data_IF_448425038679
#
_entry.id   IF_448425038679
#
_cell.length_a   1.000
_cell.length_b   1.000
_cell.length_c   1.000
_cell.angle_alpha   90.00
_cell.angle_beta   90.00
_cell.angle_gamma   90.00
#
_symmetry.space_group_name_H-M   'P 1'
#
loop_
_entity.id
_entity.type
_entity.pdbx_description
1 polymer ?
#
# COMPACT_ATOMS: atom_id res chain seq x y z
N UNK A 1 3.09 39.54 11.29
CA UNK A 1 2.18 38.52 11.56
C UNK A 1 1.53 39.33 11.38
N UNK A 2 0.51 38.80 10.01
CA UNK A 2 -0.94 39.98 9.76
C UNK A 2 -1.69 38.83 9.86
N UNK A 3 -3.10 39.54 10.51
CA UNK A 3 -4.01 38.67 11.80
C UNK A 3 -5.10 38.10 10.06
N UNK A 4 -5.44 36.83 10.60
CA UNK A 4 -5.98 36.07 10.01
C UNK A 4 -7.45 36.75 9.13
N UNK A 5 -7.45 36.19 8.11
CA UNK A 5 -8.33 37.50 7.14
C UNK A 5 -10.08 37.81 7.62
N UNK A 6 -10.47 37.14 8.63
CA UNK A 6 -11.57 37.25 9.20
C UNK A 6 -11.92 38.37 9.86
N UNK A 7 -10.39 38.82 10.52
CA UNK A 7 -10.19 40.06 11.61
C UNK A 7 -10.48 41.23 10.49
N UNK A 8 -9.78 41.04 9.10
CA UNK A 8 -10.14 42.62 8.56
C UNK A 8 -11.68 42.59 8.05
N UNK A 9 -12.34 41.63 7.79
CA UNK A 9 -13.32 41.91 7.18
C UNK A 9 -14.32 42.40 8.17
N UNK A 10 -14.16 41.82 9.30
CA UNK A 10 -15.27 41.97 10.73
C UNK A 10 -14.87 43.90 11.40
N UNK A 11 -13.83 43.89 10.22
CA UNK A 11 -13.36 45.20 10.92
C UNK A 11 -12.84 45.80 12.17
N UNK A 12 -12.48 44.58 12.53
CA UNK A 12 -11.77 44.72 13.65
C UNK A 12 -10.05 44.96 13.86
N UNK A 13 -9.80 44.89 12.45
CA UNK A 13 -8.69 45.55 11.94
C UNK A 13 -8.15 46.15 10.49
N UNK A 14 -7.67 47.40 10.98
CA UNK A 14 -7.66 47.67 9.51
C UNK A 14 -6.53 46.85 9.08
N UNK A 15 -6.83 46.85 7.18
CA UNK A 15 -5.92 46.41 6.39
C UNK A 15 -4.66 47.24 6.48
N UNK A 16 -3.17 46.48 6.31
CA UNK A 16 -2.23 46.87 6.39
C UNK A 16 -1.54 48.26 5.10
N UNK A 17 -0.98 49.02 5.62
CA UNK A 17 -0.82 49.87 4.24
C UNK A 17 0.68 49.09 3.52
N UNK A 18 0.76 49.96 2.18
CA UNK A 18 1.10 49.21 1.61
C UNK A 18 3.15 49.47 1.66
N UNK A 19 3.48 50.48 2.95
CA UNK A 19 4.62 50.06 3.23
C UNK A 19 4.90 49.16 4.66
N UNK A 20 4.21 49.01 5.35
CA UNK A 20 3.79 48.17 6.25
C UNK A 20 3.84 46.60 5.54
N UNK A 21 3.50 46.18 4.67
CA UNK A 21 4.06 45.39 3.80
C UNK A 21 5.21 44.99 3.25
N UNK A 22 5.66 46.24 2.85
CA UNK A 22 6.88 46.23 2.63
C UNK A 22 8.12 45.68 3.34
N UNK A 23 7.69 46.00 4.85
CA UNK A 23 8.81 46.13 6.16
C UNK A 23 8.53 45.00 6.45
N UNK A 24 7.34 44.40 6.70
CA UNK A 24 7.65 42.83 6.85
C UNK A 24 8.38 41.72 6.01
N UNK A 25 7.77 42.05 4.62
CA UNK A 25 8.80 41.28 3.55
C UNK A 25 10.35 41.50 3.54
N UNK A 26 10.39 42.58 4.31
CA UNK A 26 12.26 42.72 4.26
C UNK A 26 12.73 42.15 6.00
N UNK A 27 11.98 41.83 6.90
CA UNK A 27 11.92 41.70 8.07
C UNK A 27 11.95 40.04 7.90
N UNK A 28 11.17 39.34 7.40
CA UNK A 28 11.26 38.19 7.15
C UNK A 28 12.52 37.45 6.30
N UNK A 29 12.81 38.58 5.55
CA UNK A 29 13.80 38.11 4.38
C UNK A 29 15.20 38.26 5.28
N UNK A 30 15.49 38.96 6.36
CA UNK A 30 16.14 39.22 7.42
C UNK A 30 16.66 38.32 8.51
N UNK A 31 15.38 37.59 8.86
CA UNK A 31 15.07 36.76 9.78
C UNK A 31 15.47 35.01 9.40
N UNK A 32 15.76 35.34 7.29
CA UNK A 32 16.20 33.91 7.10
C UNK A 32 15.04 33.21 6.08
N UNK A 33 13.85 34.09 5.90
CA UNK A 33 12.46 33.70 4.89
C UNK A 33 13.27 33.35 3.87
N UNK A 34 12.97 32.60 3.08
CA UNK A 34 13.45 32.39 1.58
C UNK A 34 11.99 32.89 0.44
N UNK A 35 10.90 33.10 1.55
CA UNK A 35 9.46 33.76 0.77
C UNK A 35 8.57 34.19 1.57
N UNK A 36 7.96 34.77 1.15
CA UNK A 36 6.37 35.31 1.87
C UNK A 36 4.85 34.44 1.52
N UNK A 37 4.21 34.03 2.41
CA UNK A 37 3.06 33.73 1.96
C UNK A 37 1.80 34.33 2.16
N UNK A 38 0.56 34.73 1.05
CA UNK A 38 -0.25 36.05 1.51
C UNK A 38 -1.20 34.64 1.25
N UNK A 39 -2.20 34.53 2.26
CA UNK A 39 -3.19 33.92 2.43
C UNK A 39 -4.53 34.06 1.27
N UNK A 40 -4.68 35.27 1.41
CA UNK A 40 -5.79 35.97 0.86
C UNK A 40 -5.15 37.00 -0.50
N UNK A 41 -5.61 36.92 -1.64
CA UNK A 41 -5.04 37.65 -2.72
C UNK A 41 -6.22 38.68 -2.71
N UNK A 42 -7.87 38.55 -2.81
CA UNK A 42 -8.77 39.14 -2.79
C UNK A 42 -8.24 40.65 -1.86
N UNK A 43 -7.43 41.06 -1.00
CA UNK A 43 -7.24 41.98 0.11
C UNK A 43 -6.01 43.03 -0.51
N UNK A 44 -5.25 42.29 -1.68
CA UNK A 44 -4.22 42.93 -2.32
C UNK A 44 -4.66 44.02 -3.23
N UNK A 45 -3.93 45.23 -3.03
CA UNK A 45 -4.25 46.58 -3.88
C UNK A 45 -2.81 46.42 -4.90
N UNK A 46 -3.11 46.97 -6.40
CA UNK A 46 -2.41 47.50 -6.90
C UNK A 46 -0.46 47.28 -5.82
N UNK A 47 -0.74 48.81 -5.35
CA UNK A 47 0.57 49.25 -4.75
C UNK A 47 0.69 48.36 -3.47
N UNK A 48 0.22 47.63 -2.92
CA UNK A 48 0.38 46.19 -2.04
C UNK A 48 1.38 45.21 -2.58
N UNK A 49 0.86 45.08 -3.99
CA UNK A 49 1.64 44.00 -4.89
C UNK A 49 3.11 44.84 -5.19
N UNK A 50 3.01 45.63 -5.93
CA UNK A 50 4.48 47.02 -6.35
C UNK A 50 5.29 46.77 -4.98
N UNK A 51 4.86 46.80 -3.72
CA UNK A 51 5.31 46.84 -3.03
C UNK A 51 6.02 45.18 -2.51
N UNK A 52 5.27 44.35 -2.50
CA UNK A 52 5.98 43.22 -2.40
C UNK A 52 6.89 42.72 -3.25
N UNK A 53 6.33 43.16 -4.77
CA UNK A 53 7.49 43.00 -6.46
C UNK A 53 8.71 43.79 -5.93
N UNK A 54 9.01 45.37 -5.20
CA UNK A 54 9.49 45.85 -5.43
C UNK A 54 10.55 45.44 -3.70
N UNK A 55 9.89 44.66 -2.81
CA UNK A 55 10.54 43.80 -1.57
C UNK A 55 11.08 42.60 -2.21
N UNK A 56 10.91 41.94 -3.10
CA UNK A 56 10.86 40.40 -3.17
C UNK A 56 12.75 40.74 -3.28
N UNK A 57 13.36 39.99 -2.79
CA UNK A 57 14.54 39.60 -2.30
C UNK A 57 15.12 38.58 -3.53
N UNK A 58 16.45 39.11 -4.13
CA UNK A 58 16.64 38.27 -5.33
C UNK A 58 16.56 36.69 -4.87
N UNK A 59 15.53 35.95 -5.73
CA UNK A 59 15.46 34.38 -5.32
C UNK A 59 17.09 33.92 -6.37
N UNK A 60 18.02 34.65 -5.63
CA UNK A 60 19.96 34.28 -6.64
C UNK A 60 20.17 33.29 -6.13
N UNK A 61 19.38 32.72 -4.71
CA UNK A 61 19.55 30.79 -4.73
C UNK A 61 18.84 29.80 -4.69
N UNK A 62 18.73 29.80 -6.21
CA UNK A 62 18.09 28.27 -5.78
C UNK A 62 16.50 28.01 -5.56
N UNK A 63 15.59 28.91 -6.31
CA UNK A 63 14.63 27.73 -6.72
C UNK A 63 14.64 27.45 -8.26
N UNK A 64 15.94 26.48 -8.27
CA UNK A 64 15.41 25.83 -9.39
C UNK A 64 13.95 24.89 -9.82
N UNK A 65 13.32 25.91 -10.34
CA UNK A 65 12.28 25.22 -10.89
C UNK A 65 12.77 24.22 -11.58
N UNK A 66 12.51 22.69 -11.45
CA UNK A 66 13.11 21.43 -12.41
C UNK A 66 12.24 21.96 -13.70
N UNK A 67 13.50 21.59 -14.25
CA UNK A 67 13.78 22.54 -16.08
C UNK A 67 12.58 21.35 -16.51
N UNK A 68 11.79 21.66 -17.31
CA UNK A 68 10.68 20.83 -18.40
C UNK A 68 11.08 19.88 -18.82
N UNK A 69 12.78 19.44 -18.89
CA UNK A 69 13.34 18.38 -19.38
C UNK A 69 13.74 17.55 -17.84
N UNK A 70 14.19 17.85 -17.18
CA UNK A 70 14.16 17.64 -15.80
C UNK A 70 12.79 16.35 -15.00
N UNK A 71 11.58 17.52 -15.52
CA UNK A 71 10.37 16.53 -15.30
C UNK A 71 10.21 15.54 -15.93
N UNK A 72 10.40 15.81 -17.16
CA UNK A 72 10.62 15.16 -18.28
C UNK A 72 11.45 13.47 -18.35
N UNK A 73 12.34 14.17 -17.52
CA UNK A 73 13.42 12.90 -17.22
C UNK A 73 12.68 11.88 -16.05
N UNK A 74 12.33 12.75 -15.30
CA UNK A 74 11.68 11.86 -14.00
C UNK A 74 10.20 11.52 -14.32
N UNK A 75 9.30 11.54 -15.36
CA UNK A 75 8.52 11.25 -15.12
C UNK A 75 8.53 10.01 -16.54
N UNK A 76 9.85 10.03 -17.02
CA UNK A 76 10.29 8.71 -17.79
C UNK A 76 10.96 7.85 -16.79
N UNK A 77 11.33 8.47 -15.66
CA UNK A 77 11.74 7.14 -14.71
C UNK A 77 11.01 6.39 -14.35
N UNK A 78 9.53 7.70 -13.61
CA UNK A 78 8.83 6.60 -13.32
C UNK A 78 8.27 5.83 -13.72
N UNK A 79 8.01 6.08 -15.50
CA UNK A 79 7.39 5.23 -15.86
C UNK A 79 7.71 4.23 -16.03
N UNK A 80 9.07 3.72 -16.35
CA UNK A 80 10.15 2.55 -16.13
C UNK A 80 9.80 1.74 -14.50
N UNK A 81 10.45 2.66 -13.31
CA UNK A 81 9.84 2.03 -11.89
C UNK A 81 8.39 1.06 -12.03
N UNK A 82 6.92 1.76 -12.89
CA UNK A 82 5.68 1.41 -12.63
C UNK A 82 6.33 0.16 -13.75
N UNK A 83 6.82 -0.28 -14.80
CA UNK A 83 6.97 -1.07 -15.68
C UNK A 83 7.94 -2.61 -15.00
N UNK A 84 8.78 -2.07 -14.10
CA UNK A 84 9.26 -2.80 -13.35
C UNK A 84 8.85 -3.31 -12.43
N UNK A 85 7.80 -2.85 -11.83
CA UNK A 85 6.29 -3.34 -10.97
C UNK A 85 5.54 -3.94 -11.14
N UNK A 86 5.67 -3.76 -12.40
CA UNK A 86 4.35 -5.03 -12.88
C UNK A 86 4.83 -6.04 -13.24
N UNK A 87 5.86 -6.33 -13.83
CA UNK A 87 6.39 -7.42 -14.47
C UNK A 87 6.99 -8.11 -12.50
N UNK A 88 7.34 -7.56 -11.91
CA UNK A 88 7.58 -8.15 -10.60
C UNK A 88 6.44 -8.74 -10.29
N UNK A 89 5.15 -8.25 -10.07
CA UNK A 89 3.48 -8.66 -9.64
C UNK A 89 4.00 -9.76 -10.53
N UNK A 90 3.86 -10.05 -11.67
CA UNK A 90 3.46 -10.47 -12.48
C UNK A 90 4.12 -12.05 -12.31
N UNK A 91 5.95 -11.63 -12.02
CA UNK A 91 6.36 -12.58 -11.87
C UNK A 91 6.13 -13.89 -10.09
N UNK A 92 5.54 -12.74 -8.97
CA UNK A 92 5.86 -12.79 -7.42
C UNK A 92 4.29 -13.78 -7.89
N UNK A 93 3.21 -13.33 -8.79
CA UNK A 93 1.91 -14.16 -9.03
C UNK A 93 2.26 -15.23 -9.19
N UNK A 94 2.86 -15.60 -10.59
CA UNK A 94 3.55 -16.82 -11.01
C UNK A 94 4.10 -17.63 -9.80
N UNK A 95 5.08 -17.47 -9.20
CA UNK A 95 5.83 -18.02 -7.96
C UNK A 95 4.91 -18.40 -7.04
N UNK A 96 3.68 -17.80 -6.41
CA UNK A 96 2.66 -18.21 -5.93
C UNK A 96 1.57 -18.89 -6.42
N UNK A 97 1.14 -19.12 -7.62
CA UNK A 97 -0.12 -19.92 -8.54
C UNK A 97 1.13 -21.37 -9.07
N UNK A 98 2.12 -21.43 -8.96
CA UNK A 98 3.34 -22.43 -8.45
C UNK A 98 3.54 -22.97 -7.56
N UNK A 99 3.08 -22.33 -6.44
CA UNK A 99 3.21 -22.82 -5.20
C UNK A 99 1.91 -23.41 -4.83
N UNK A 100 0.97 -23.89 -5.53
CA UNK A 100 -0.11 -24.68 -5.53
C UNK A 100 0.49 -25.80 -4.38
N UNK A 101 -0.50 -25.73 -3.08
CA UNK A 101 -0.45 -26.43 -2.05
C UNK A 101 -0.66 -28.04 -2.23
N UNK A 102 0.00 -29.01 -1.78
CA UNK A 102 -0.31 -30.28 -1.73
C UNK A 102 -1.89 -30.48 -1.44
N UNK A 103 -2.84 -31.11 -2.41
CA UNK A 103 -4.24 -31.02 -2.22
C UNK A 103 -4.14 -31.43 -1.00
N UNK A 104 -4.71 -30.64 -0.03
CA UNK A 104 -5.10 -30.40 1.19
C UNK A 104 -6.85 -30.55 1.54
N UNK A 105 -7.25 -32.27 1.48
CA UNK A 105 -8.26 -32.44 2.12
C UNK A 105 -8.21 -34.03 1.66
N UNK A 106 -8.47 -34.65 3.22
CA UNK A 106 -8.62 -36.34 2.91
C UNK A 106 -9.28 -36.53 1.99
N UNK A 107 -8.76 -37.09 1.20
CA UNK A 107 -9.31 -38.37 -0.03
C UNK A 107 -10.14 -38.80 1.23
N UNK A 108 -11.27 -39.31 0.99
CA UNK A 108 -12.56 -40.15 1.42
C UNK A 108 -12.67 -40.90 1.24
N UNK A 109 -12.51 -42.52 1.70
CA UNK A 109 -12.53 -43.69 0.63
C UNK A 109 -13.77 -44.30 1.62
N UNK A 110 -14.52 -44.82 0.66
CA UNK A 110 -15.61 -45.64 0.83
C UNK A 110 -15.49 -47.66 1.51
N UNK A 111 -15.63 -47.70 1.97
CA UNK A 111 -15.21 -49.40 2.15
C UNK A 111 -16.24 -50.19 1.83
N UNK A 112 -15.88 -51.03 0.68
CA UNK A 112 -16.60 -52.19 -0.09
C UNK A 112 -16.72 -53.43 0.10
N UNK A 113 -17.77 -54.21 0.00
CA UNK A 113 -17.85 -55.12 0.31
C UNK A 113 -16.26 -56.54 0.10
N UNK A 114 -15.47 -56.70 0.94
CA UNK A 114 -14.54 -57.29 0.36
C UNK A 114 -13.38 -56.66 0.91
N UNK A 115 -13.13 -55.56 1.09
CA UNK A 115 -12.33 -54.66 1.33
C UNK A 115 -11.26 -54.92 2.59
N UNK A 116 -10.11 -55.15 2.81
CA UNK A 116 -9.27 -54.97 3.82
C UNK A 116 -8.60 -53.60 3.74
N UNK A 117 -8.07 -53.28 4.73
CA UNK A 117 -7.06 -51.95 5.34
C UNK A 117 -6.57 -52.26 4.40
N UNK A 118 -5.37 -53.65 4.27
CA UNK A 118 -4.63 -53.28 3.66
C UNK A 118 -4.39 -53.62 2.19
N UNK A 119 -5.79 -53.84 1.66
CA UNK A 119 -6.04 -53.76 0.11
C UNK A 119 -6.77 -52.33 -0.01
N UNK A 120 -7.40 -51.92 0.63
CA UNK A 120 -7.39 -50.23 0.52
C UNK A 120 -5.99 -49.31 0.64
N UNK A 121 -5.53 -49.69 1.30
CA UNK A 121 -3.68 -48.92 1.91
C UNK A 121 -3.14 -48.80 0.41
N UNK A 122 -3.00 -50.68 -0.11
CA UNK A 122 -2.60 -50.68 -1.59
C UNK A 122 -3.29 -49.68 -2.89
N UNK A 123 -4.33 -49.81 -2.53
CA UNK A 123 -5.31 -49.29 -4.07
C UNK A 123 -4.73 -47.71 -3.55
N UNK A 124 -4.83 -46.84 -2.26
CA UNK A 124 -4.39 -45.73 -2.40
C UNK A 124 -2.93 -45.39 -2.86
N UNK A 125 -2.27 -46.52 -2.67
CA UNK A 125 -0.32 -45.78 -2.51
C UNK A 125 0.18 -45.80 -1.29
N UNK A 126 -0.63 -46.13 -0.22
CA UNK A 126 -0.22 -46.02 1.26
C UNK A 126 1.44 -47.05 1.55
N UNK A 127 2.09 -46.62 2.16
CA UNK A 127 2.91 -47.25 2.87
C UNK A 127 2.85 -48.74 3.86
N UNK A 128 1.36 -48.37 4.12
CA UNK A 128 1.19 -49.27 5.21
C UNK A 128 -0.56 -49.19 5.67
N UNK A 129 -1.19 -50.27 5.81
CA UNK A 129 -2.66 -49.74 6.58
C UNK A 129 -2.41 -48.98 8.07
N UNK A 130 -1.17 -49.20 8.77
CA UNK A 130 -0.96 -48.54 10.41
C UNK A 130 -1.75 -46.87 10.26
N UNK A 131 -1.27 -46.06 8.80
CA UNK A 131 -1.43 -44.76 8.47
C UNK A 131 -2.99 -44.58 8.59
N UNK A 132 -3.73 -45.75 8.17
CA UNK A 132 -4.78 -45.59 7.71
C UNK A 132 -6.24 -45.95 8.53
N UNK A 133 -5.36 -46.71 9.38
CA UNK A 133 -5.80 -46.96 11.14
C UNK A 133 -5.94 -46.07 11.93
N UNK A 134 -4.88 -45.35 12.04
CA UNK A 134 -4.57 -44.42 13.01
C UNK A 134 -5.34 -43.08 12.84
N UNK A 135 -5.20 -43.05 11.42
CA UNK A 135 -6.18 -42.12 11.35
C UNK A 135 -7.94 -42.15 11.28
N UNK A 136 -8.34 -43.07 11.41
CA UNK A 136 -9.82 -43.58 11.30
C UNK A 136 -9.79 -44.53 12.70
N UNK A 137 -8.97 -44.55 14.15
CA UNK A 137 -9.09 -45.15 14.72
C UNK A 137 -10.56 -44.84 15.64
N UNK A 138 -11.18 -43.67 15.90
CA UNK A 138 -12.73 -43.41 16.11
C UNK A 138 -13.41 -43.84 15.24
N UNK A 139 -13.31 -44.46 13.93
CA UNK A 139 -14.29 -45.00 13.49
C UNK A 139 -14.57 -46.53 12.99
N UNK A 140 -13.05 -46.52 13.13
CA UNK A 140 -13.03 -48.66 13.26
C UNK A 140 -12.94 -49.09 14.36
N UNK A 141 -12.82 -48.50 15.39
CA UNK A 141 -12.51 -48.75 17.12
C UNK A 141 -11.33 -49.75 17.46
N UNK A 142 -11.56 -50.86 17.96
CA UNK A 142 -10.16 -51.16 18.82
C UNK A 142 -9.70 -52.20 18.11
N UNK A 143 -10.25 -52.89 17.07
CA UNK A 143 -10.05 -54.02 15.91
C UNK A 143 -9.56 -53.26 14.46
N UNK A 144 -8.46 -53.44 13.89
CA UNK A 144 -8.01 -52.86 12.47
C UNK A 144 -8.81 -53.89 11.55
N UNK A 145 -8.85 -55.13 11.98
CA UNK A 145 -9.65 -56.12 11.38
C UNK A 145 -11.17 -55.90 10.58
N UNK A 146 -11.48 -55.25 11.90
CA UNK A 146 -13.10 -55.09 11.40
C UNK A 146 -13.63 -54.14 11.17
N UNK A 147 -13.95 -53.48 9.13
CA UNK A 147 -14.39 -52.95 8.77
C UNK A 147 -15.60 -53.44 8.07
N UNK A 148 -16.34 -52.12 7.98
CA UNK A 148 -17.55 -52.39 7.48
C UNK A 148 -18.21 -51.97 5.99
N UNK A 149 -18.50 -52.58 5.09
CA UNK A 149 -19.00 -51.65 4.19
C UNK A 149 -19.78 -50.88 3.97
N UNK A 150 -19.61 -49.59 3.52
CA UNK A 150 -19.99 -48.20 3.98
C UNK A 150 -19.29 -47.54 4.37
N UNK A 151 -19.01 -47.90 5.57
CA UNK A 151 -17.43 -47.06 6.05
C UNK A 151 -16.72 -46.02 5.06
N UNK A 152 -16.46 -44.59 5.46
CA UNK A 152 -15.64 -43.24 5.32
C UNK A 152 -15.12 -43.54 5.99
N UNK A 153 -13.66 -44.08 5.38
CA UNK A 153 -12.61 -43.43 5.93
C UNK A 153 -11.57 -42.36 5.28
N UNK A 154 -11.10 -41.41 6.62
CA UNK A 154 -10.20 -40.33 5.92
C UNK A 154 -8.63 -40.91 5.63
N UNK A 155 -8.20 -40.95 4.33
CA UNK A 155 -7.19 -41.09 3.85
C UNK A 155 -6.33 -40.08 4.23
N UNK A 156 -5.23 -40.53 5.02
CA UNK A 156 -3.89 -39.50 5.36
C UNK A 156 -3.01 -39.01 4.69
#
# INVERSE_FOLDING_TARGET
MFPVAGLYREGLTPYPAPHEVRDFVRRAAEAGSHGVSFWSYEHMSEAMWDAVASAAISTDEGEEEMSSTEYEELTRELAAVGSRLDRLETDVRGLRGDAQAPPSGPATYTVQAGDTLSGIAQKLGLAGWQALYDANRATIGGNPNVIKPGQVLAVP
#
